data_IF_576475450655
#
_entry.id   IF_576475450655
#
_cell.length_a   1.000
_cell.length_b   1.000
_cell.length_c   1.000
_cell.angle_alpha   90.00
_cell.angle_beta   90.00
_cell.angle_gamma   90.00
#
_symmetry.space_group_name_H-M   'P 1'
#
loop_
_entity.id
_entity.type
_entity.pdbx_description
1 polymer ?
#
# COMPACT_ATOMS: atom_id res chain seq x y z
N UNK A 1 35.21 -12.64 -35.42
CA UNK A 1 34.55 -13.25 -36.06
C UNK A 1 32.72 -13.13 -35.60
N UNK A 2 31.84 -12.63 -35.91
CA UNK A 2 30.38 -12.58 -36.11
C UNK A 2 30.07 -13.54 -35.41
N UNK A 3 28.86 -13.66 -34.46
CA UNK A 3 27.88 -14.35 -33.70
C UNK A 3 26.73 -13.57 -33.10
N UNK A 4 25.92 -13.34 -34.74
CA UNK A 4 24.50 -12.55 -34.23
C UNK A 4 23.87 -13.85 -34.23
N UNK A 5 23.01 -13.76 -33.30
CA UNK A 5 21.63 -14.68 -32.77
C UNK A 5 20.35 -13.97 -32.89
N UNK A 6 19.61 -14.56 -33.51
CA UNK A 6 18.34 -14.03 -34.24
C UNK A 6 16.92 -13.91 -33.31
N UNK A 7 16.50 -13.02 -32.90
CA UNK A 7 15.09 -12.76 -32.26
C UNK A 7 14.08 -13.73 -32.52
N UNK A 8 13.80 -14.15 -32.05
CA UNK A 8 12.22 -15.02 -31.91
C UNK A 8 11.33 -14.32 -31.40
N UNK A 9 10.17 -13.27 -32.62
CA UNK A 9 9.35 -13.22 -32.53
C UNK A 9 8.30 -14.03 -32.60
N UNK A 10 7.45 -14.78 -31.99
CA UNK A 10 6.57 -15.60 -32.60
C UNK A 10 5.28 -14.70 -31.99
N UNK A 11 4.08 -14.78 -33.27
CA UNK A 11 2.93 -13.88 -33.52
C UNK A 11 1.90 -14.34 -32.58
N UNK A 12 0.95 -13.28 -32.43
CA UNK A 12 -0.12 -13.24 -32.23
C UNK A 12 -1.37 -14.64 -32.71
N UNK A 13 -1.93 -15.35 -31.49
CA UNK A 13 -3.14 -15.99 -31.84
C UNK A 13 -4.24 -16.22 -30.99
N UNK A 14 -4.97 -15.62 -31.16
CA UNK A 14 -6.39 -14.97 -30.08
C UNK A 14 -7.77 -16.05 -30.78
N UNK A 15 -8.16 -16.98 -30.02
CA UNK A 15 -9.01 -17.73 -30.33
C UNK A 15 -10.46 -17.49 -29.60
N UNK A 16 -11.19 -16.97 -30.21
CA UNK A 16 -12.22 -16.18 -29.65
C UNK A 16 -13.13 -17.65 -29.98
N UNK A 17 -13.79 -18.90 -28.78
CA UNK A 17 -14.59 -19.60 -28.80
C UNK A 17 -15.03 -19.86 -27.51
N UNK A 18 -16.28 -19.19 -26.88
CA UNK A 18 -16.98 -19.97 -25.64
C UNK A 18 -16.95 -21.26 -26.10
N UNK A 19 -16.59 -21.74 -24.32
CA UNK A 19 -17.41 -22.80 -23.88
C UNK A 19 -17.57 -22.47 -22.50
N UNK A 20 -18.51 -22.29 -22.10
CA UNK A 20 -19.63 -21.76 -20.47
C UNK A 20 -19.14 -23.21 -19.82
N UNK A 21 -18.18 -23.15 -19.11
CA UNK A 21 -18.68 -24.16 -17.76
C UNK A 21 -18.34 -23.61 -16.48
N UNK A 22 -19.79 -23.30 -16.03
CA UNK A 22 -20.31 -22.73 -15.18
C UNK A 22 -19.67 -23.29 -13.93
N UNK A 23 -18.41 -23.21 -13.32
CA UNK A 23 -17.71 -23.45 -11.85
C UNK A 23 -18.30 -23.09 -11.04
N UNK A 24 -19.44 -23.40 -10.12
CA UNK A 24 -20.31 -23.35 -9.24
C UNK A 24 -19.14 -24.01 -8.04
N UNK A 25 -18.15 -23.42 -7.56
CA UNK A 25 -17.23 -23.53 -6.20
C UNK A 25 -18.02 -23.04 -5.43
N UNK A 26 -19.13 -22.86 -4.58
CA UNK A 26 -19.55 -23.01 -3.25
C UNK A 26 -18.86 -23.14 -2.20
N UNK A 27 -17.36 -21.97 -1.97
CA UNK A 27 -16.81 -21.71 -1.25
C UNK A 27 -17.18 -21.13 0.00
N UNK A 28 -17.45 -21.64 1.17
CA UNK A 28 -18.47 -20.92 2.30
C UNK A 28 -17.11 -20.55 2.74
N UNK A 29 -16.73 -19.37 3.06
CA UNK A 29 -15.42 -19.25 4.10
C UNK A 29 -16.46 -18.27 5.12
N UNK A 30 -17.46 -18.93 6.41
CA UNK A 30 -18.52 -18.62 7.14
C UNK A 30 -17.38 -17.42 8.15
N UNK A 31 -17.63 -16.06 7.52
CA UNK A 31 -16.84 -15.10 8.48
C UNK A 31 -18.65 -15.01 8.82
N UNK A 32 -18.69 -14.34 10.51
CA UNK A 32 -19.58 -14.56 10.99
C UNK A 32 -20.08 -12.99 10.70
N UNK A 33 -21.39 -12.87 11.04
CA UNK A 33 -22.15 -11.45 10.62
C UNK A 33 -21.38 -10.44 9.67
N UNK A 34 -22.06 -10.00 8.48
CA UNK A 34 -22.22 -9.12 7.32
C UNK A 34 -21.83 -9.63 5.96
N UNK A 35 -22.72 -10.08 4.93
CA UNK A 35 -22.29 -10.04 3.80
C UNK A 35 -22.78 -8.63 2.98
N UNK A 36 -21.67 -8.10 2.40
CA UNK A 36 -21.67 -7.18 1.67
C UNK A 36 -21.77 -7.38 0.87
N UNK A 37 -22.70 -7.75 -0.20
CA UNK A 37 -22.95 -7.60 -1.27
C UNK A 37 -22.62 -6.86 -2.09
N UNK A 38 -21.66 -6.93 -2.42
CA UNK A 38 -21.35 -5.64 -3.93
C UNK A 38 -22.16 -5.47 -5.18
N UNK A 39 -23.09 -5.13 -4.70
CA UNK A 39 -24.32 -5.15 -6.37
C UNK A 39 -23.61 -3.91 -7.19
N UNK A 40 -23.45 -4.22 -8.86
CA UNK A 40 -23.27 -3.59 -9.27
C UNK A 40 -24.00 -2.71 -10.20
N UNK A 41 -25.35 -3.07 -9.97
CA UNK A 41 -26.25 -2.32 -10.39
C UNK A 41 -26.60 -0.98 -9.09
N UNK A 42 -26.38 -1.16 -8.88
CA UNK A 42 -26.44 0.46 -7.41
C UNK A 42 -25.69 1.54 -8.18
N UNK A 43 -24.70 1.85 -9.16
CA UNK A 43 -23.77 2.27 -9.87
C UNK A 43 -24.04 3.86 -10.72
N UNK A 44 -25.21 3.39 -11.35
CA UNK A 44 -25.82 3.63 -12.93
C UNK A 44 -26.91 4.93 -12.54
N UNK A 45 -28.09 5.17 -11.59
CA UNK A 45 -29.03 5.70 -11.50
C UNK A 45 -29.33 6.24 -10.28
N UNK A 46 -28.07 6.95 -9.55
CA UNK A 46 -28.44 7.98 -8.42
C UNK A 46 -27.71 9.35 -8.96
N UNK A 47 -28.85 10.24 -9.41
CA UNK A 47 -28.31 11.42 -9.62
C UNK A 47 -27.53 11.96 -7.87
N UNK A 48 -26.73 12.29 -8.64
CA UNK A 48 -25.79 12.98 -7.69
C UNK A 48 -26.38 14.02 -6.78
N UNK A 49 -26.30 13.63 -5.36
CA UNK A 49 -27.30 14.65 -4.83
C UNK A 49 -26.60 16.29 -4.67
N UNK A 50 -27.63 17.11 -5.27
CA UNK A 50 -26.94 18.75 -5.23
C UNK A 50 -27.20 18.91 -4.00
N UNK A 51 -27.38 19.05 -3.29
CA UNK A 51 -27.21 19.56 -1.57
C UNK A 51 -25.86 19.15 -0.97
N UNK A 52 -24.91 18.18 -1.29
CA UNK A 52 -23.45 18.22 -1.04
C UNK A 52 -22.54 19.61 -1.12
N UNK A 53 -23.12 20.65 -1.96
CA UNK A 53 -23.02 21.55 -2.29
C UNK A 53 -22.03 22.28 -1.18
N UNK A 54 -21.13 22.12 0.43
CA UNK A 54 -20.41 22.80 0.67
C UNK A 54 -19.64 21.96 1.73
N UNK A 55 -18.92 20.80 1.35
CA UNK A 55 -17.55 20.51 1.73
C UNK A 55 -16.47 21.44 1.15
N UNK A 56 -16.15 22.28 1.29
CA UNK A 56 -14.88 23.24 1.04
C UNK A 56 -13.65 22.34 0.51
N UNK A 57 -12.93 22.11 -0.01
CA UNK A 57 -11.60 21.52 -0.34
C UNK A 57 -11.34 21.77 1.22
N UNK A 58 -10.52 20.91 1.93
CA UNK A 58 -9.57 21.38 3.02
C UNK A 58 -8.49 22.37 2.59
N UNK A 59 -8.52 23.52 3.26
CA UNK A 59 -7.16 24.23 2.46
C UNK A 59 -5.97 23.73 3.05
N UNK A 60 -5.15 23.76 2.50
CA UNK A 60 -3.76 22.60 2.05
C UNK A 60 -3.04 24.12 3.27
N UNK A 61 -2.84 23.12 4.68
CA UNK A 61 -2.40 23.31 5.93
C UNK A 61 -0.81 23.23 5.42
N UNK A 62 -0.32 24.67 5.06
CA UNK A 62 1.12 25.00 4.76
C UNK A 62 1.75 24.04 5.71
N UNK A 63 3.20 23.54 5.75
CA UNK A 63 4.05 23.27 6.82
C UNK A 63 4.43 24.06 7.13
N UNK A 64 4.71 24.22 8.59
CA UNK A 64 5.38 25.32 9.48
C UNK A 64 6.77 25.73 8.67
N UNK A 65 7.21 26.92 8.71
CA UNK A 65 8.69 27.37 8.31
C UNK A 65 10.10 26.52 9.28
N UNK A 66 10.81 26.01 8.98
CA UNK A 66 12.21 25.31 9.68
C UNK A 66 13.47 25.24 8.72
N UNK A 67 14.33 25.73 9.36
CA UNK A 67 15.70 25.57 9.09
C UNK A 67 16.24 24.34 8.72
N UNK A 68 17.19 24.28 7.89
CA UNK A 68 17.39 23.52 7.27
C UNK A 68 18.26 22.11 8.24
N UNK A 69 18.75 22.84 9.47
CA UNK A 69 19.31 21.73 10.15
C UNK A 69 18.45 21.11 11.17
N UNK A 70 17.05 21.76 11.27
CA UNK A 70 15.94 21.03 12.10
C UNK A 70 15.96 20.20 10.76
N UNK A 71 15.07 20.49 9.70
CA UNK A 71 14.77 19.63 8.88
C UNK A 71 15.50 18.13 8.39
N UNK A 72 17.16 18.37 8.49
CA UNK A 72 17.75 17.17 8.58
C UNK A 72 17.78 16.43 10.09
N UNK A 73 17.49 17.03 11.44
CA UNK A 73 17.73 16.31 12.30
C UNK A 73 15.89 15.62 12.00
N UNK A 74 15.26 15.84 11.64
CA UNK A 74 14.04 15.19 11.32
C UNK A 74 14.08 13.74 10.66
N UNK A 75 14.33 14.30 9.51
CA UNK A 75 14.68 13.28 8.64
C UNK A 75 15.73 12.15 9.30
N UNK A 76 16.68 12.56 10.01
CA UNK A 76 17.55 11.52 10.27
C UNK A 76 16.24 10.45 11.48
N UNK A 77 16.12 11.03 12.46
CA UNK A 77 15.26 10.51 13.07
C UNK A 77 13.90 9.63 12.73
N UNK A 78 13.55 10.75 11.33
CA UNK A 78 12.67 9.46 10.98
C UNK A 78 13.09 8.43 10.22
N UNK A 79 13.90 8.77 9.59
CA UNK A 79 15.06 7.24 9.25
C UNK A 79 15.47 6.14 10.34
N UNK A 80 15.76 6.48 11.43
CA UNK A 80 16.34 5.64 12.59
C UNK A 80 15.03 4.68 12.96
N UNK A 81 13.54 5.26 12.99
CA UNK A 81 12.59 4.97 13.59
C UNK A 81 12.04 3.45 12.72
N UNK A 82 13.04 2.61 12.11
CA UNK A 82 12.47 1.04 11.67
C UNK A 82 12.61 0.24 12.21
N UNK A 83 12.31 -0.90 11.98
CA UNK A 83 12.29 -2.25 12.69
C UNK A 83 13.26 -2.43 12.39
N UNK A 84 13.90 -3.74 13.13
CA UNK A 84 15.18 -4.81 12.54
C UNK A 84 14.99 -5.39 11.63
N UNK A 85 16.15 -5.17 11.10
CA UNK A 85 15.90 -6.50 9.39
C UNK A 85 15.81 -8.02 10.04
N UNK A 86 15.22 -9.17 8.99
CA UNK A 86 15.04 -10.23 9.77
C UNK A 86 16.40 -11.09 9.67
N UNK A 87 17.39 -10.73 8.99
CA UNK A 87 18.47 -11.72 8.63
C UNK A 87 19.17 -11.17 9.75
N UNK A 88 19.35 -9.95 10.35
CA UNK A 88 20.21 -9.90 11.36
C UNK A 88 19.54 -10.66 12.85
N UNK A 89 18.24 -10.91 12.82
CA UNK A 89 18.09 -12.01 14.23
C UNK A 89 18.22 -13.48 13.90
N UNK A 90 18.82 -14.00 12.16
CA UNK A 90 19.42 -14.92 12.38
C UNK A 90 20.82 -14.81 11.88
N UNK A 91 21.59 -13.99 12.56
CA UNK A 91 23.24 -14.24 12.56
C UNK A 91 23.38 -15.02 13.43
N UNK A 92 24.13 -15.93 14.17
CA UNK A 92 24.83 -16.34 15.13
C UNK A 92 25.18 -15.65 15.85
N UNK A 93 24.95 -15.73 17.21
CA UNK A 93 25.45 -15.08 18.60
C UNK A 93 25.10 -13.69 18.57
N UNK A 94 23.96 -12.89 17.64
CA UNK A 94 23.20 -11.93 17.93
C UNK A 94 22.03 -11.58 19.41
N UNK A 95 22.35 -10.99 20.19
CA UNK A 95 21.57 -11.17 21.04
C UNK A 95 20.00 -10.19 21.08
N UNK A 96 20.12 -9.25 19.75
CA UNK A 96 19.46 -8.07 19.58
C UNK A 96 18.19 -8.57 18.78
N UNK A 97 17.24 -8.41 19.27
CA UNK A 97 15.38 -9.32 18.91
C UNK A 97 14.71 -8.10 18.91
N UNK A 98 15.10 -6.54 19.25
CA UNK A 98 14.43 -5.75 18.77
C UNK A 98 14.60 -4.55 19.03
N UNK A 99 14.45 -3.28 18.12
CA UNK A 99 14.97 -1.88 18.26
C UNK A 99 14.42 -1.18 19.51
N UNK A 100 15.30 -1.37 21.03
CA UNK A 100 14.87 -0.56 22.17
C UNK A 100 14.71 1.32 21.63
N UNK A 101 16.01 1.44 20.63
CA UNK A 101 15.25 2.94 20.41
C UNK A 101 14.18 3.46 19.38
N UNK A 102 13.31 2.61 19.31
CA UNK A 102 12.31 2.91 18.47
C UNK A 102 11.33 4.02 18.75
N UNK A 103 10.83 4.66 18.44
CA UNK A 103 10.34 5.63 19.25
C UNK A 103 9.10 6.24 18.61
N UNK A 104 7.80 6.25 18.94
CA UNK A 104 6.22 6.32 19.11
C UNK A 104 5.92 7.76 18.72
N UNK A 105 5.18 8.90 18.09
CA UNK A 105 5.34 10.42 18.09
C UNK A 105 4.14 10.78 19.07
N UNK A 106 3.79 9.98 19.39
CA UNK A 106 2.51 10.15 20.47
C UNK A 106 3.01 10.21 21.96
N UNK A 107 3.77 9.00 21.90
CA UNK A 107 4.47 8.77 23.15
C UNK A 107 5.94 9.48 23.90
N UNK A 108 6.68 9.47 23.00
CA UNK A 108 7.95 10.79 23.48
C UNK A 108 8.17 11.44 21.85
N UNK A 109 8.52 13.12 22.76
CA UNK A 109 8.91 13.76 21.76
C UNK A 109 10.13 14.05 21.50
N UNK A 110 10.58 14.82 20.44
CA UNK A 110 11.93 14.93 19.71
C UNK A 110 13.12 15.76 20.85
N UNK A 111 12.58 16.85 21.27
CA UNK A 111 13.03 17.38 22.86
C UNK A 111 14.61 18.04 21.86
N UNK A 112 14.22 18.89 21.53
CA UNK A 112 15.47 19.91 20.50
C UNK A 112 14.74 21.10 20.09
#
# INVERSE_FOLDING_TARGET
MTSTSTMLSLASASPTASLLVHENLKGRLKLGGGSLSFNKENYLHKGFPSSLSQRRPPTPKMPSHKTFMIKKKLAKKMRQNRPIPHWIRMRTDNTIRYNAKRRHWRRTKLGF
#
